data_IF_284826209931
#
_entry.id   IF_284826209931
#
_cell.length_a   1.000
_cell.length_b   1.000
_cell.length_c   1.000
_cell.angle_alpha   90.00
_cell.angle_beta   90.00
_cell.angle_gamma   90.00
#
_symmetry.space_group_name_H-M   'P 1'
#
loop_
_entity.id
_entity.type
_entity.pdbx_description
1 polymer ?
#
# COMPACT_ATOMS: atom_id res chain seq x y z
N UNK A 1 -0.12 57.28 41.92
CA UNK A 1 0.24 56.50 42.72
C UNK A 1 0.01 55.40 42.94
N UNK A 2 1.69 54.51 42.75
CA UNK A 2 1.81 53.01 42.52
C UNK A 2 1.44 52.38 43.91
N UNK A 3 0.60 51.64 43.73
CA UNK A 3 0.10 50.50 45.03
C UNK A 3 1.43 49.73 45.25
N UNK A 4 1.80 49.83 46.48
CA UNK A 4 2.91 48.83 47.09
C UNK A 4 3.05 47.59 46.80
N UNK A 5 3.33 46.50 46.45
CA UNK A 5 4.03 45.11 45.81
C UNK A 5 4.04 44.39 47.11
N UNK A 6 2.99 43.73 47.43
CA UNK A 6 3.39 42.99 48.54
C UNK A 6 4.16 41.24 48.44
N UNK A 7 4.76 40.92 49.33
CA UNK A 7 5.76 40.10 49.32
C UNK A 7 4.74 39.14 50.49
N UNK A 8 4.52 37.92 49.19
CA UNK A 8 3.90 36.68 49.73
C UNK A 8 4.48 34.79 49.27
N UNK A 9 3.83 34.26 49.97
CA UNK A 9 4.60 33.10 49.41
C UNK A 9 3.70 32.47 48.06
N UNK A 10 2.34 32.94 47.80
CA UNK A 10 1.56 32.16 46.70
C UNK A 10 1.01 33.58 46.23
N UNK A 11 0.79 34.20 45.02
CA UNK A 11 0.62 34.98 44.11
C UNK A 11 -1.59 34.58 44.28
N UNK A 12 -1.82 35.84 44.70
CA UNK A 12 -3.40 35.61 44.81
C UNK A 12 -4.39 35.61 43.55
N UNK A 13 -4.88 34.85 43.20
CA UNK A 13 -5.69 34.52 41.75
C UNK A 13 -6.94 35.12 41.41
N UNK A 14 -7.09 36.14 42.91
CA UNK A 14 -8.41 37.12 42.16
C UNK A 14 -7.77 38.77 41.89
N UNK A 15 -8.35 39.15 40.87
CA UNK A 15 -8.08 40.49 40.45
C UNK A 15 -7.90 41.46 41.57
N UNK A 16 -7.35 42.57 41.60
CA UNK A 16 -7.25 43.77 42.20
C UNK A 16 -8.30 44.58 42.76
N UNK A 17 -9.30 44.42 42.25
CA UNK A 17 -10.34 44.84 42.69
C UNK A 17 -11.42 44.21 42.89
N UNK A 18 -11.61 43.05 42.73
CA UNK A 18 -12.15 42.23 43.38
C UNK A 18 -12.20 41.85 44.97
N UNK A 19 -10.42 41.88 45.10
CA UNK A 19 -9.91 41.51 46.25
C UNK A 19 -9.98 43.20 47.17
N UNK A 20 -9.79 43.98 46.52
CA UNK A 20 -9.95 45.54 47.20
C UNK A 20 -11.67 45.66 47.76
N UNK A 21 -12.35 45.04 47.02
CA UNK A 21 -14.17 45.33 47.50
C UNK A 21 -14.90 43.89 48.23
N UNK A 22 -13.37 42.77 48.57
CA UNK A 22 -13.75 41.83 48.89
C UNK A 22 -14.93 40.79 48.71
N UNK A 23 -15.01 40.85 47.40
CA UNK A 23 -16.18 39.87 46.40
C UNK A 23 -15.53 38.67 46.17
N UNK A 24 -16.22 37.38 45.66
CA UNK A 24 -15.89 36.10 44.62
C UNK A 24 -15.22 36.80 43.27
N UNK A 25 -14.04 36.58 43.12
CA UNK A 25 -13.73 36.49 41.53
C UNK A 25 -13.77 35.24 40.60
N UNK A 26 -14.40 35.29 39.71
CA UNK A 26 -14.56 34.23 38.73
C UNK A 26 -12.96 34.05 37.93
N UNK A 27 -11.85 34.43 38.31
CA UNK A 27 -10.93 34.38 37.77
C UNK A 27 -10.44 34.47 36.42
N UNK A 28 -11.18 34.94 35.51
CA UNK A 28 -10.70 34.84 34.17
C UNK A 28 -10.56 36.59 33.91
N UNK A 29 -9.59 37.20 32.77
CA UNK A 29 -9.52 38.54 32.80
C UNK A 29 -9.73 38.96 31.05
N UNK A 30 -10.35 39.62 31.06
CA UNK A 30 -11.12 40.87 32.61
C UNK A 30 -12.60 39.97 33.14
N UNK A 31 -12.51 40.16 34.40
CA UNK A 31 -13.12 39.01 34.77
C UNK A 31 -14.78 39.49 34.84
N UNK A 32 -15.94 38.51 35.30
CA UNK A 32 -17.23 39.05 35.02
C UNK A 32 -17.80 39.83 35.87
N UNK A 33 -17.45 40.05 37.33
CA UNK A 33 -17.78 40.82 38.22
C UNK A 33 -17.43 42.63 37.50
N UNK A 34 -16.26 42.35 36.67
CA UNK A 34 -15.74 43.57 36.66
C UNK A 34 -16.42 44.56 35.64
N UNK A 35 -16.79 43.18 34.58
CA UNK A 35 -17.32 43.58 33.15
C UNK A 35 -18.82 43.86 33.34
N UNK A 36 -19.69 43.79 34.13
CA UNK A 36 -21.14 43.63 34.97
C UNK A 36 -20.77 45.01 35.35
N UNK A 37 -19.93 45.33 35.58
CA UNK A 37 -19.77 46.94 36.36
C UNK A 37 -19.49 48.21 35.44
N UNK A 38 -19.13 47.57 34.19
CA UNK A 38 -18.35 48.38 33.03
C UNK A 38 -17.22 49.02 33.41
N UNK A 39 -16.25 48.38 34.52
CA UNK A 39 -15.02 48.50 34.90
C UNK A 39 -13.86 47.43 34.44
N UNK A 40 -14.39 46.69 33.67
CA UNK A 40 -13.47 45.73 32.39
C UNK A 40 -11.65 46.26 32.16
N UNK A 41 -11.65 47.37 31.71
CA UNK A 41 -10.60 47.95 32.14
C UNK A 41 -9.73 47.91 33.22
N UNK A 42 -9.86 48.59 34.29
CA UNK A 42 -9.65 48.80 35.21
C UNK A 42 -9.13 47.10 36.02
N UNK A 43 -9.86 46.06 35.45
CA UNK A 43 -9.19 44.73 35.58
C UNK A 43 -7.94 44.40 35.85
N UNK A 44 -7.23 44.66 36.86
CA UNK A 44 -5.76 44.05 37.09
C UNK A 44 -5.60 43.22 38.00
N UNK A 45 -4.52 42.41 37.56
CA UNK A 45 -4.11 41.11 38.46
C UNK A 45 -3.03 41.88 39.77
N UNK A 46 -3.07 40.98 40.47
CA UNK A 46 -1.93 41.87 41.85
C UNK A 46 -0.49 41.35 41.24
N UNK A 47 0.67 41.98 41.44
CA UNK A 47 1.75 41.78 41.44
C UNK A 47 2.09 41.19 42.96
N UNK A 48 3.05 40.27 42.87
CA UNK A 48 3.41 39.47 44.07
C UNK A 48 4.91 39.31 44.14
N UNK A 49 6.22 39.38 45.11
CA UNK A 49 7.18 39.09 45.40
C UNK A 49 7.12 37.32 46.00
N UNK A 50 7.49 36.55 45.55
CA UNK A 50 7.73 35.01 45.54
C UNK A 50 9.34 34.85 45.76
N UNK A 51 9.78 34.88 46.95
CA UNK A 51 10.70 33.89 46.62
C UNK A 51 11.92 35.09 45.97
N UNK A 52 11.67 36.62 46.03
CA UNK A 52 12.86 37.43 45.64
C UNK A 52 12.58 37.82 44.20
N UNK A 53 11.35 37.22 43.70
CA UNK A 53 11.57 38.10 42.44
C UNK A 53 10.10 38.40 42.25
N UNK A 54 9.77 39.42 41.18
CA UNK A 54 8.39 39.69 41.07
C UNK A 54 7.62 38.83 39.82
N UNK A 55 6.67 38.43 40.08
CA UNK A 55 5.82 37.56 39.63
C UNK A 55 4.42 37.94 39.39
N UNK A 56 3.67 38.25 38.55
CA UNK A 56 2.42 38.49 37.77
C UNK A 56 1.68 37.07 37.39
N UNK A 57 0.03 37.03 37.65
CA UNK A 57 0.21 35.45 37.23
C UNK A 57 -0.11 36.11 35.63
N UNK A 58 0.50 35.63 34.49
CA UNK A 58 0.08 36.09 33.17
C UNK A 58 -0.26 34.89 33.10
N UNK A 59 -1.91 35.37 31.95
CA UNK A 59 -2.19 34.02 31.37
C UNK A 59 -1.51 34.30 30.12
N UNK A 60 -1.23 32.72 29.89
CA UNK A 60 -0.02 32.47 28.70
C UNK A 60 0.44 33.69 27.42
N UNK A 61 1.61 33.39 27.22
CA UNK A 61 2.87 33.90 26.25
C UNK A 61 3.92 33.78 26.27
N UNK A 62 4.71 32.66 25.88
CA UNK A 62 5.43 32.83 24.23
C UNK A 62 6.51 34.04 24.00
N UNK A 63 7.73 33.91 24.37
CA UNK A 63 8.52 34.27 23.06
C UNK A 63 9.88 33.94 23.33
N UNK A 64 10.41 34.20 24.87
CA UNK A 64 11.78 34.10 25.17
C UNK A 64 12.41 32.65 25.40
N UNK A 65 11.56 31.66 25.95
CA UNK A 65 11.83 30.41 25.77
C UNK A 65 11.41 29.78 24.59
N UNK A 66 10.93 30.03 23.54
CA UNK A 66 11.26 29.45 22.59
C UNK A 66 12.28 29.37 21.54
N UNK A 67 13.34 30.42 21.22
CA UNK A 67 14.41 30.42 20.62
C UNK A 67 15.49 29.03 21.47
N UNK A 68 15.46 29.37 22.86
CA UNK A 68 16.69 28.32 23.61
C UNK A 68 15.98 26.70 23.13
N UNK A 69 14.29 26.74 23.30
CA UNK A 69 13.79 25.19 22.41
C UNK A 69 14.06 25.05 21.23
N UNK A 70 13.41 25.66 20.50
CA UNK A 70 13.38 25.47 19.23
C UNK A 70 15.41 25.16 18.92
N UNK A 71 16.12 25.84 19.39
CA UNK A 71 17.97 25.32 19.64
C UNK A 71 18.00 24.10 19.72
N UNK A 72 17.41 24.14 21.12
CA UNK A 72 17.73 22.19 21.74
C UNK A 72 16.87 21.25 20.96
N UNK A 73 15.60 21.83 19.98
CA UNK A 73 14.93 20.58 19.35
C UNK A 73 15.47 20.90 18.15
N UNK A 74 16.44 21.70 17.51
CA UNK A 74 17.19 21.66 16.24
C UNK A 74 18.30 20.37 16.61
N UNK A 75 18.96 20.99 18.00
CA UNK A 75 20.38 20.07 18.23
C UNK A 75 19.82 18.40 18.86
N UNK A 76 18.57 18.21 19.23
CA UNK A 76 17.53 16.73 19.67
C UNK A 76 18.01 16.17 18.06
N UNK A 77 17.61 16.86 17.12
CA UNK A 77 16.83 16.00 16.13
C UNK A 77 18.10 15.67 15.27
N UNK A 78 19.23 16.69 15.24
CA UNK A 78 20.79 16.08 14.75
C UNK A 78 21.08 15.22 15.52
N UNK A 79 21.04 15.03 16.78
CA UNK A 79 21.81 14.07 17.65
C UNK A 79 20.85 12.25 17.42
N UNK A 80 19.76 12.80 17.11
CA UNK A 80 18.76 11.80 16.67
C UNK A 80 18.97 11.58 15.07
N UNK A 81 19.11 12.15 14.36
CA UNK A 81 19.66 11.88 13.04
C UNK A 81 21.04 10.91 13.01
N UNK A 82 21.64 11.08 14.00
CA UNK A 82 23.27 11.09 14.04
C UNK A 82 23.38 9.44 14.26
N UNK A 83 22.69 10.00 15.72
CA UNK A 83 22.43 8.40 16.38
C UNK A 83 21.86 6.53 15.25
N UNK A 84 20.68 7.25 14.51
CA UNK A 84 20.06 6.40 13.09
C UNK A 84 21.15 6.04 12.41
N UNK A 85 21.82 6.62 11.84
CA UNK A 85 23.18 6.75 11.40
C UNK A 85 23.93 5.88 11.74
N UNK A 86 24.86 5.89 13.26
CA UNK A 86 25.81 5.40 13.51
C UNK A 86 24.96 4.03 13.61
N UNK A 87 23.88 3.50 13.81
CA UNK A 87 23.13 2.63 14.33
C UNK A 87 22.72 1.22 12.84
N UNK A 88 22.58 2.64 11.59
CA UNK A 88 22.80 1.94 10.71
C UNK A 88 23.98 1.23 10.09
N UNK A 89 25.23 2.15 10.81
CA UNK A 89 26.38 1.75 10.18
C UNK A 89 26.83 0.86 11.20
N UNK A 90 26.56 1.03 12.52
CA UNK A 90 26.83 -0.80 13.21
C UNK A 90 25.97 -1.54 12.92
N UNK A 91 24.87 -1.41 12.64
CA UNK A 91 24.53 -3.11 12.02
C UNK A 91 25.10 -3.63 10.73
N UNK A 92 25.56 -2.42 9.96
CA UNK A 92 26.49 -3.23 8.69
C UNK A 92 27.77 -3.38 9.29
N UNK A 93 28.20 -2.81 10.30
CA UNK A 93 29.77 -3.08 10.62
C UNK A 93 29.89 -4.26 11.58
N UNK A 94 29.49 -4.85 12.21
CA UNK A 94 29.20 -5.98 13.01
C UNK A 94 29.98 -7.09 12.20
N UNK A 95 31.32 -7.20 12.93
CA UNK A 95 31.87 -8.60 11.44
C UNK A 95 31.79 -9.95 12.61
N UNK A 96 31.51 -10.92 11.54
CA UNK A 96 31.51 -12.21 11.82
C UNK A 96 32.58 -12.89 12.31
N UNK A 97 33.11 -13.26 13.66
CA UNK A 97 33.75 -13.72 13.68
C UNK A 97 34.85 -14.70 13.12
N UNK A 98 36.25 -14.71 13.33
CA UNK A 98 37.29 -15.30 12.38
C UNK A 98 37.28 -17.31 12.93
N UNK A 99 36.73 -17.62 11.80
CA UNK A 99 37.80 -18.93 11.28
C UNK A 99 38.66 -19.51 10.40
N UNK A 100 40.15 -19.79 10.92
CA UNK A 100 40.80 -20.28 10.05
C UNK A 100 40.76 -21.33 8.61
N UNK A 101 41.03 -21.29 7.43
CA UNK A 101 41.20 -22.33 6.72
C UNK A 101 42.88 -21.74 6.00
N UNK A 102 43.43 -22.33 6.31
CA UNK A 102 44.76 -23.30 5.83
C UNK A 102 44.32 -23.64 4.28
N UNK A 103 44.59 -23.18 2.94
CA UNK A 103 45.89 -24.09 1.81
C UNK A 103 46.29 -23.53 1.12
N UNK A 104 47.50 -23.59 0.24
CA UNK A 104 47.89 -23.76 -0.85
C UNK A 104 47.87 -22.70 -1.87
N UNK A 105 48.41 -22.05 -2.85
CA UNK A 105 48.97 -22.08 -3.69
C UNK A 105 48.68 -23.09 -4.93
N UNK A 106 48.14 -22.58 -6.16
CA UNK A 106 49.04 -22.55 -7.60
C UNK A 106 47.84 -22.15 -8.72
N UNK A 107 48.75 -21.41 -9.27
CA UNK A 107 48.19 -20.59 -10.67
C UNK A 107 49.11 -20.94 -11.74
N UNK A 108 48.24 -22.11 -12.71
CA UNK A 108 48.85 -22.24 -14.11
C UNK A 108 47.94 -22.36 -15.02
N UNK A 109 47.51 -21.36 -15.68
CA UNK A 109 47.30 -21.73 -17.36
C UNK A 109 45.51 -20.87 -17.44
N UNK A 110 45.06 -21.16 -18.05
CA UNK A 110 45.40 -19.72 -19.43
C UNK A 110 44.19 -19.64 -20.12
N UNK A 111 44.10 -18.00 -20.51
CA UNK A 111 43.22 -17.23 -20.67
C UNK A 111 41.76 -17.68 -21.07
N UNK A 112 40.27 -17.65 -20.84
CA UNK A 112 39.10 -18.66 -21.31
C UNK A 112 38.50 -17.77 -22.25
N UNK A 113 37.73 -18.47 -23.19
CA UNK A 113 37.06 -17.92 -24.19
C UNK A 113 35.69 -16.87 -23.91
N UNK A 114 35.49 -16.41 -24.37
CA UNK A 114 34.12 -15.27 -24.38
C UNK A 114 32.83 -16.66 -23.78
N UNK A 115 32.34 -17.40 -24.48
CA UNK A 115 31.47 -18.37 -24.20
C UNK A 115 31.66 -18.94 -22.61
N UNK A 116 32.79 -19.32 -21.88
CA UNK A 116 32.88 -19.37 -20.84
C UNK A 116 33.16 -18.42 -19.66
N UNK A 117 32.75 -17.21 -20.15
CA UNK A 117 32.69 -16.18 -19.33
C UNK A 117 31.01 -15.58 -19.05
N UNK A 118 30.45 -16.70 -19.50
CA UNK A 118 28.81 -16.27 -19.38
C UNK A 118 28.49 -16.91 -17.95
N UNK A 119 28.94 -18.07 -18.19
CA UNK A 119 28.21 -18.70 -16.19
C UNK A 119 29.14 -17.50 -15.33
N UNK A 120 30.11 -17.02 -15.60
CA UNK A 120 30.35 -15.95 -14.48
C UNK A 120 29.82 -15.10 -14.75
N UNK A 121 29.60 -14.27 -15.77
CA UNK A 121 28.79 -12.81 -15.93
C UNK A 121 27.28 -13.18 -15.03
N UNK A 122 26.79 -14.60 -15.38
CA UNK A 122 25.29 -14.20 -14.26
C UNK A 122 25.96 -14.72 -12.75
N UNK A 123 27.09 -15.57 -12.77
CA UNK A 123 27.46 -15.92 -11.33
C UNK A 123 28.28 -14.60 -10.67
N UNK A 124 27.48 -13.63 -10.49
CA UNK A 124 27.88 -12.64 -9.42
C UNK A 124 27.28 -12.58 -8.30
N UNK A 125 27.01 -14.20 -8.00
CA UNK A 125 27.00 -14.32 -6.25
C UNK A 125 28.15 -14.44 -5.35
N UNK A 126 28.06 -13.10 -4.94
CA UNK A 126 29.39 -12.99 -3.53
C UNK A 126 28.67 -14.20 -2.81
N UNK A 127 29.14 -14.98 -2.57
CA UNK A 127 29.09 -16.50 -1.69
C UNK A 127 28.74 -16.25 -0.62
N UNK A 128 27.60 -15.32 -0.40
CA UNK A 128 27.40 -14.74 1.13
C UNK A 128 26.13 -16.27 1.20
N UNK A 129 27.04 -17.50 2.02
CA UNK A 129 25.84 -18.41 2.45
C UNK A 129 25.27 -17.84 3.49
N UNK A 130 24.19 -17.63 3.41
CA UNK A 130 23.08 -17.41 4.67
C UNK A 130 22.61 -18.69 4.93
N UNK A 131 22.39 -18.39 6.04
CA UNK A 131 22.39 -19.85 6.40
C UNK A 131 21.23 -19.38 7.19
N UNK A 132 19.97 -19.63 6.51
CA UNK A 132 18.38 -19.19 6.71
C UNK A 132 17.61 -18.84 5.84
N UNK A 133 17.07 -19.94 5.59
CA UNK A 133 15.98 -19.88 4.44
C UNK A 133 14.42 -19.26 5.23
N UNK A 134 14.72 -19.62 6.37
CA UNK A 134 13.56 -18.99 7.57
C UNK A 134 13.68 -17.79 8.25
N UNK A 135 14.95 -16.54 7.58
CA UNK A 135 15.01 -15.65 8.06
C UNK A 135 14.32 -14.47 7.11
N UNK A 136 14.94 -15.18 5.27
CA UNK A 136 14.35 -14.05 4.36
C UNK A 136 12.97 -13.90 4.43
N UNK A 137 11.80 -14.82 4.96
CA UNK A 137 10.62 -14.87 4.65
C UNK A 137 10.53 -13.71 5.70
N UNK A 138 11.21 -13.54 6.82
CA UNK A 138 10.48 -12.50 8.22
C UNK A 138 11.30 -11.48 8.09
N UNK A 139 12.12 -10.97 7.22
CA UNK A 139 12.60 -9.57 6.91
C UNK A 139 11.45 -9.11 5.78
N UNK A 140 11.18 -9.69 4.82
CA UNK A 140 10.15 -9.23 3.62
C UNK A 140 8.86 -9.11 4.72
N UNK A 141 8.40 -9.46 5.68
CA UNK A 141 7.13 -9.65 6.54
C UNK A 141 7.22 -8.49 7.33
N UNK A 142 8.31 -8.07 7.98
CA UNK A 142 8.52 -6.60 8.49
C UNK A 142 8.42 -5.72 7.68
N UNK A 143 9.08 -5.87 6.99
CA UNK A 143 9.04 -4.75 5.63
C UNK A 143 7.50 -4.35 5.17
N UNK A 144 6.59 -5.61 4.35
CA UNK A 144 5.06 -5.62 4.43
C UNK A 144 4.45 -4.96 5.51
N UNK A 145 5.12 -5.18 6.75
CA UNK A 145 4.16 -4.56 7.99
C UNK A 145 4.26 -2.89 7.98
N UNK A 146 5.85 -2.42 7.68
CA UNK A 146 6.12 -1.48 8.01
C UNK A 146 5.51 -0.26 6.95
N UNK A 147 5.31 -0.81 5.40
CA UNK A 147 4.74 0.21 4.51
C UNK A 147 3.28 -0.54 4.00
N UNK A 148 2.67 -0.95 5.04
CA UNK A 148 1.64 -1.21 4.20
C UNK A 148 0.54 -0.29 5.03
N UNK A 149 -0.97 -0.26 4.76
CA UNK A 149 -1.78 0.32 5.10
C UNK A 149 -2.52 0.35 6.46
N UNK A 150 -2.84 0.91 7.54
CA UNK A 150 -3.71 0.80 8.70
C UNK A 150 -4.77 0.38 8.41
N UNK A 151 -5.36 0.62 7.54
CA UNK A 151 -6.63 0.02 7.32
C UNK A 151 -6.43 -0.67 5.91
N UNK A 152 -7.39 -2.07 5.53
CA UNK A 152 -7.75 -1.78 4.43
C UNK A 152 -8.98 -1.59 3.62
N UNK A 153 -8.59 -0.84 2.55
CA UNK A 153 -8.89 -0.01 1.81
C UNK A 153 -10.54 -0.74 1.01
N UNK A 154 -9.89 -1.95 0.56
CA UNK A 154 -11.19 -2.80 -0.75
C UNK A 154 -11.93 -2.60 0.09
N UNK A 155 -12.65 -2.68 1.17
CA UNK A 155 -14.07 -3.01 1.68
C UNK A 155 -15.17 -1.55 0.95
N UNK A 156 -14.06 -0.47 1.13
CA UNK A 156 -14.64 0.78 0.63
C UNK A 156 -14.48 0.39 -1.20
N UNK A 157 -14.39 -0.53 -1.88
CA UNK A 157 -14.17 -0.26 -3.23
C UNK A 157 -14.94 -1.54 -4.11
N UNK A 158 -15.61 -2.17 -2.74
CA UNK A 158 -16.61 -3.29 -3.14
C UNK A 158 -18.03 -2.49 -3.80
N UNK A 159 -18.85 -2.69 -5.08
CA UNK A 159 -20.04 -2.56 -5.33
C UNK A 159 -20.92 -3.75 -4.52
N UNK A 160 -22.25 -3.65 -4.70
CA UNK A 160 -23.13 -4.25 -3.76
C UNK A 160 -23.13 -5.90 -4.22
N UNK A 161 -23.27 -6.97 -3.71
CA UNK A 161 -23.27 -8.12 -4.38
C UNK A 161 -24.01 -8.31 -5.34
N UNK A 162 -25.19 -8.09 -5.68
CA UNK A 162 -25.76 -8.08 -6.95
C UNK A 162 -25.24 -7.72 -7.68
N UNK A 163 -24.83 -6.46 -7.38
CA UNK A 163 -24.39 -5.98 -8.82
C UNK A 163 -22.76 -6.55 -9.60
N UNK A 164 -21.87 -6.70 -8.18
CA UNK A 164 -20.91 -7.37 -8.49
C UNK A 164 -21.16 -8.72 -9.15
N UNK A 165 -22.20 -9.67 -8.94
CA UNK A 165 -22.60 -10.83 -9.67
C UNK A 165 -22.87 -10.40 -10.85
N UNK A 166 -23.61 -9.25 -11.36
CA UNK A 166 -24.50 -9.27 -12.78
C UNK A 166 -22.53 -8.90 -13.65
N UNK A 167 -22.08 -7.47 -13.52
CA UNK A 167 -20.62 -7.55 -13.80
C UNK A 167 -19.89 -8.56 -14.08
N UNK A 168 -19.90 -9.54 -13.29
CA UNK A 168 -19.08 -10.51 -13.28
C UNK A 168 -19.64 -12.11 -14.36
N UNK A 169 -20.80 -12.14 -14.48
CA UNK A 169 -21.79 -12.74 -15.44
C UNK A 169 -21.62 -12.07 -16.55
N UNK A 170 -21.62 -10.81 -16.86
CA UNK A 170 -21.39 -10.45 -18.30
C UNK A 170 -20.13 -10.45 -18.69
N UNK A 171 -19.17 -9.75 -17.80
CA UNK A 171 -18.23 -9.99 -18.25
C UNK A 171 -17.12 -11.58 -18.90
N UNK A 172 -17.57 -12.49 -18.02
CA UNK A 172 -17.57 -14.33 -18.19
C UNK A 172 -17.91 -14.59 -19.37
N UNK A 173 -19.46 -14.08 -19.72
CA UNK A 173 -19.94 -14.59 -20.90
C UNK A 173 -19.72 -13.91 -21.84
N UNK A 174 -19.55 -12.48 -22.08
CA UNK A 174 -19.44 -11.84 -23.21
C UNK A 174 -17.85 -11.68 -23.59
N UNK A 175 -17.00 -11.50 -22.37
CA UNK A 175 -15.68 -10.68 -22.72
C UNK A 175 -14.28 -12.28 -22.14
N UNK A 176 -15.21 -13.30 -22.22
CA UNK A 176 -14.28 -14.30 -21.15
C UNK A 176 -13.44 -15.36 -22.70
N UNK A 177 -13.75 -14.73 -23.81
CA UNK A 177 -13.27 -15.34 -24.59
C UNK A 177 -11.71 -14.72 -25.77
N UNK A 178 -12.11 -13.57 -24.93
CA UNK A 178 -11.34 -12.54 -25.13
C UNK A 178 -10.28 -12.30 -24.46
N UNK A 179 -10.16 -12.37 -23.39
CA UNK A 179 -9.24 -12.59 -22.22
C UNK A 179 -8.55 -13.97 -21.77
N UNK A 180 -9.49 -14.86 -22.24
CA UNK A 180 -9.14 -16.49 -21.78
C UNK A 180 -8.85 -16.60 -20.38
N UNK A 181 -9.03 -15.82 -19.49
CA UNK A 181 -7.93 -16.01 -18.53
C UNK A 181 -8.47 -16.33 -16.95
N UNK A 182 -9.97 -17.28 -17.04
CA UNK A 182 -10.96 -17.37 -15.78
C UNK A 182 -11.32 -18.92 -16.42
N UNK A 183 -11.56 -19.87 -15.22
CA UNK A 183 -12.79 -20.85 -15.64
C UNK A 183 -14.37 -20.18 -14.74
N UNK A 184 -15.32 -19.68 -15.60
CA UNK A 184 -16.54 -19.14 -15.34
C UNK A 184 -16.95 -20.04 -14.16
N UNK A 185 -17.59 -21.12 -14.41
CA UNK A 185 -17.78 -22.03 -13.32
C UNK A 185 -17.25 -21.65 -11.71
N UNK A 186 -15.87 -21.98 -11.99
CA UNK A 186 -15.06 -21.58 -10.51
C UNK A 186 -14.95 -20.63 -9.97
N UNK A 187 -14.75 -19.45 -11.27
CA UNK A 187 -14.93 -17.79 -10.43
C UNK A 187 -16.16 -17.60 -9.91
N UNK A 188 -17.41 -18.04 -10.49
CA UNK A 188 -18.39 -17.61 -9.44
C UNK A 188 -18.81 -18.65 -8.79
N UNK A 189 -18.45 -19.91 -7.75
CA UNK A 189 -17.88 -20.32 -7.09
C UNK A 189 -17.25 -19.55 -5.63
N UNK A 190 -15.99 -19.34 -6.33
CA UNK A 190 -15.38 -18.05 -5.69
C UNK A 190 -15.63 -16.74 -5.28
N UNK A 191 -16.35 -16.65 -6.20
CA UNK A 191 -17.53 -14.71 -5.72
C UNK A 191 -18.15 -14.78 -4.89
N UNK A 192 -19.18 -16.42 -4.71
CA UNK A 192 -20.23 -16.11 -3.88
C UNK A 192 -19.62 -16.77 -2.09
N UNK A 193 -18.37 -17.61 -2.55
CA UNK A 193 -17.66 -17.53 -0.96
C UNK A 193 -17.06 -16.18 -0.57
N UNK A 194 -16.99 -15.36 -1.45
CA UNK A 194 -16.23 -14.08 -1.23
C UNK A 194 -17.29 -13.28 -0.52
N UNK A 195 -18.40 -13.40 -0.84
CA UNK A 195 -19.69 -12.59 -0.44
C UNK A 195 -20.00 -12.87 0.91
N UNK A 196 -20.44 -14.11 1.27
CA UNK A 196 -20.47 -15.22 2.36
C UNK A 196 -19.06 -14.93 3.81
N UNK A 197 -18.29 -14.94 3.08
CA UNK A 197 -17.02 -14.51 3.92
C UNK A 197 -16.99 -12.83 4.57
N UNK A 198 -17.61 -12.05 3.31
CA UNK A 198 -17.41 -10.69 3.87
C UNK A 198 -18.65 -10.50 4.59
N UNK A 199 -20.24 -10.46 4.72
CA UNK A 199 -21.00 -10.58 5.10
C UNK A 199 -21.36 -11.20 6.50
N UNK A 200 -19.89 -12.52 6.72
CA UNK A 200 -19.60 -12.20 8.20
C UNK A 200 -18.71 -11.62 8.72
N UNK A 201 -18.33 -11.10 8.01
CA UNK A 201 -17.23 -9.62 8.83
C UNK A 201 -15.90 -9.80 9.13
N UNK A 202 -15.41 -11.22 8.29
CA UNK A 202 -14.14 -11.92 8.72
C UNK A 202 -13.16 -10.83 7.73
N UNK A 203 -11.72 -10.52 8.41
CA UNK A 203 -10.84 -9.72 7.07
C UNK A 203 -10.56 -10.57 6.35
N UNK A 204 -9.90 -9.67 4.90
CA UNK A 204 -9.49 -10.71 3.97
C UNK A 204 -7.96 -10.99 4.33
N UNK A 205 -8.05 -12.11 3.92
CA UNK A 205 -6.81 -13.35 4.56
C UNK A 205 -5.48 -13.09 3.31
N UNK A 206 -4.85 -13.25 3.56
CA UNK A 206 -3.33 -12.66 2.53
C UNK A 206 -3.35 -13.57 1.41
N UNK A 207 -3.92 -15.48 1.33
CA UNK A 207 -3.60 -15.99 0.88
C UNK A 207 -5.13 -15.67 -0.43
N UNK A 208 -5.61 -15.06 -0.09
CA UNK A 208 -7.19 -14.44 -0.99
C UNK A 208 -7.00 -13.13 -1.72
N UNK A 209 -5.58 -12.84 -1.36
CA UNK A 209 -5.65 -11.19 -1.84
C UNK A 209 -4.94 -11.37 -3.57
N UNK A 210 -4.22 -12.60 -3.97
CA UNK A 210 -3.97 -12.60 -5.07
C UNK A 210 -5.39 -12.77 -6.39
N UNK A 211 -6.50 -13.68 -5.73
CA UNK A 211 -8.13 -13.89 -6.50
C UNK A 211 -8.05 -12.63 -6.45
N UNK A 212 -8.44 -11.37 -5.42
CA UNK A 212 -9.01 -10.45 -5.20
C UNK A 212 -8.07 -9.30 -6.54
N UNK A 213 -6.89 -9.59 -6.81
CA UNK A 213 -6.93 -8.96 -7.97
C UNK A 213 -7.47 -9.17 -9.18
N UNK A 214 -7.76 -10.32 -9.37
CA UNK A 214 -8.62 -10.96 -10.50
C UNK A 214 -9.48 -10.60 -10.55
N UNK A 215 -10.73 -10.43 -9.53
CA UNK A 215 -11.52 -9.76 -9.26
C UNK A 215 -12.09 -8.52 -9.45
N UNK A 216 -10.81 -7.47 -9.21
CA UNK A 216 -11.16 -6.24 -9.97
C UNK A 216 -11.02 -6.01 -10.79
N UNK A 217 -9.77 -6.76 -11.57
CA UNK A 217 -9.97 -6.83 -12.88
C UNK A 217 -10.94 -7.10 -13.99
N UNK A 218 -11.74 -8.06 -13.36
CA UNK A 218 -12.93 -8.63 -14.11
C UNK A 218 -13.87 -7.31 -13.86
N UNK A 219 -13.97 -6.65 -12.51
CA UNK A 219 -15.27 -5.72 -12.21
C UNK A 219 -14.52 -4.79 -13.27
N UNK A 220 -13.58 -4.20 -13.38
CA UNK A 220 -13.18 -2.87 -14.30
C UNK A 220 -13.36 -3.57 -15.93
N UNK A 221 -12.97 -4.60 -16.14
CA UNK A 221 -13.63 -4.77 -17.60
C UNK A 221 -14.79 -4.93 -18.18
N UNK A 222 -15.71 -5.80 -16.88
CA UNK A 222 -16.71 -5.82 -16.50
C UNK A 222 -18.09 -4.53 -16.80
N UNK A 223 -17.40 -3.53 -16.36
CA UNK A 223 -18.39 -2.06 -15.95
C UNK A 223 -17.73 -1.17 -17.22
N UNK A 224 -16.58 -1.31 -17.83
CA UNK A 224 -16.25 -0.81 -19.02
C UNK A 224 -17.04 -1.12 -20.60
N UNK A 225 -17.01 -2.11 -20.63
CA UNK A 225 -17.26 -2.73 -21.76
C UNK A 225 -19.08 -2.71 -21.50
N UNK A 226 -19.71 -2.41 -20.52
CA UNK A 226 -21.22 -2.56 -20.40
C UNK A 226 -22.01 -1.71 -21.52
N UNK A 227 -23.28 -2.09 -21.24
CA UNK A 227 -24.11 -1.07 -22.59
C UNK A 227 -24.81 -0.49 -21.80
N UNK A 228 -24.40 0.87 -22.22
CA UNK A 228 -25.31 2.07 -21.24
C UNK A 228 -26.77 1.83 -20.31
N UNK A 229 -27.53 1.28 -20.92
CA UNK A 229 -29.56 0.74 -20.32
C UNK A 229 -28.60 -0.60 -19.22
N UNK A 230 -27.66 -0.94 -19.35
CA UNK A 230 -27.62 -2.05 -18.01
C UNK A 230 -26.70 -1.55 -17.00
N UNK A 231 -26.15 0.15 -16.96
CA UNK A 231 -25.51 0.60 -16.10
C UNK A 231 -25.77 0.47 -14.49
N UNK A 232 -25.36 0.20 -13.71
CA UNK A 232 -25.83 0.12 -12.06
C UNK A 232 -25.93 1.15 -11.56
N UNK A 233 -27.31 1.98 -10.80
CA UNK A 233 -27.23 3.02 -10.41
C UNK A 233 -26.01 3.11 -9.41
N UNK A 234 -25.74 4.92 -9.11
CA UNK A 234 -24.54 5.23 -8.13
C UNK A 234 -24.70 4.16 -6.63
N UNK A 235 -25.94 3.59 -5.78
CA UNK A 235 -26.24 3.19 -5.04
C UNK A 235 -25.79 1.90 -4.96
N UNK A 236 -25.69 1.03 -5.99
CA UNK A 236 -24.78 -0.09 -6.00
C UNK A 236 -23.06 -0.20 -6.56
N UNK A 237 -22.63 0.86 -6.51
CA UNK A 237 -21.30 1.30 -7.51
C UNK A 237 -20.48 1.78 -5.71
N UNK A 238 -19.27 2.11 -5.60
CA UNK A 238 -18.65 2.52 -4.40
C UNK A 238 -18.70 3.69 -4.59
N UNK A 239 -19.50 4.20 -3.72
CA UNK A 239 -19.63 6.04 -3.29
C UNK A 239 -18.42 6.72 -2.75
N UNK A 240 -17.37 6.72 -3.82
CA UNK A 240 -16.03 7.60 -3.50
C UNK A 240 -16.13 9.18 -3.61
N UNK A 241 -17.26 9.78 -3.46
CA UNK A 241 -17.76 10.95 -3.29
C UNK A 241 -17.72 11.98 -4.68
N UNK A 242 -18.04 11.61 -5.96
CA UNK A 242 -17.44 11.55 -7.25
C UNK A 242 -19.05 12.18 -7.65
N UNK A 243 -18.69 13.44 -8.01
CA UNK A 243 -19.84 14.04 -9.11
C UNK A 243 -20.64 13.12 -10.57
N UNK A 244 -22.09 12.83 -10.09
CA UNK A 244 -22.53 12.20 -11.01
C UNK A 244 -23.50 13.00 -11.93
N UNK A 245 -22.17 13.04 -12.94
CA UNK A 245 -22.95 14.07 -14.42
C UNK A 245 -23.74 13.22 -15.65
N UNK A 246 -22.81 11.86 -15.94
CA UNK A 246 -23.30 11.13 -16.82
C UNK A 246 -23.34 9.59 -16.25
N UNK A 247 -24.06 8.56 -16.80
CA UNK A 247 -24.01 7.45 -16.01
C UNK A 247 -22.84 6.65 -17.10
N UNK A 248 -22.39 6.65 -18.28
CA UNK A 248 -21.43 6.25 -19.03
C UNK A 248 -20.16 7.17 -18.53
N UNK A 249 -20.07 8.24 -18.01
CA UNK A 249 -19.14 8.72 -17.20
C UNK A 249 -18.32 7.94 -16.31
N UNK A 250 -19.67 7.92 -15.37
CA UNK A 250 -19.61 7.05 -14.00
C UNK A 250 -19.02 5.62 -14.31
N UNK A 251 -19.35 4.89 -15.14
CA UNK A 251 -18.77 3.58 -15.38
C UNK A 251 -17.35 3.83 -15.94
N UNK A 252 -17.03 4.56 -16.63
CA UNK A 252 -15.57 4.31 -16.93
C UNK A 252 -15.03 5.06 -15.91
N UNK A 253 -15.23 5.98 -14.58
CA UNK A 253 -14.44 6.44 -13.49
C UNK A 253 -14.23 5.37 -12.91
N UNK A 254 -15.71 4.68 -12.51
CA UNK A 254 -15.69 3.14 -11.68
C UNK A 254 -14.68 2.24 -12.06
N UNK A 255 -14.80 1.63 -13.65
CA UNK A 255 -13.58 1.21 -14.11
C UNK A 255 -12.27 1.39 -13.72
N UNK A 256 -11.59 2.31 -14.18
CA UNK A 256 -10.27 3.04 -13.55
C UNK A 256 -10.30 2.86 -12.02
N UNK A 257 -10.79 3.19 -11.35
CA UNK A 257 -10.75 3.15 -9.82
C UNK A 257 -10.62 1.25 -9.68
N UNK A 258 -11.31 0.31 -10.25
CA UNK A 258 -10.87 -0.95 -9.82
C UNK A 258 -10.03 -1.47 -11.04
N UNK A 259 -9.59 -0.68 -11.83
CA UNK A 259 -8.19 -0.85 -12.16
C UNK A 259 -7.01 -0.85 -11.93
N UNK A 260 -7.03 0.50 -11.30
CA UNK A 260 -6.32 1.17 -10.52
C UNK A 260 -5.82 0.11 -9.28
N UNK A 261 -6.95 -0.13 -8.29
CA UNK A 261 -7.15 -0.58 -7.52
C UNK A 261 -6.53 -2.15 -7.55
N UNK A 262 -6.61 -2.67 -8.92
CA UNK A 262 -6.36 -4.11 -9.25
C UNK A 262 -4.30 -3.95 -9.32
N UNK A 263 -4.04 -2.98 -9.90
CA UNK A 263 -2.66 -2.66 -10.09
C UNK A 263 -1.94 -2.51 -8.48
N UNK A 264 -2.62 -1.53 -7.84
CA UNK A 264 -2.02 -0.85 -6.51
C UNK A 264 -1.96 -2.58 -5.35
N UNK A 265 -3.16 -3.69 -5.54
CA UNK A 265 -2.94 -5.03 -4.48
C UNK A 265 -2.01 -5.89 -5.26
N UNK A 266 -1.72 -5.31 -6.92
CA UNK A 266 -0.70 -6.85 -7.58
C UNK A 266 0.41 -6.30 -6.69
N UNK A 267 0.86 -4.90 -6.98
CA UNK A 267 2.30 -4.15 -5.93
C UNK A 267 2.25 -4.70 -5.03
N UNK A 268 1.55 -4.46 -4.10
CA UNK A 268 1.79 -5.19 -2.51
C UNK A 268 1.19 -6.49 -2.20
N UNK A 269 1.22 -7.46 -3.16
CA UNK A 269 1.11 -8.86 -3.34
C UNK A 269 2.48 -8.95 -3.79
N UNK A 270 3.19 -8.39 -4.49
CA UNK A 270 4.84 -8.86 -4.91
C UNK A 270 5.14 -9.23 -6.02
N UNK A 271 4.31 -9.00 -6.66
CA UNK A 271 4.22 -9.98 -8.25
C UNK A 271 5.48 -9.99 -9.09
N UNK A 272 6.55 -9.39 -8.37
CA UNK A 272 8.00 -9.94 -8.87
C UNK A 272 8.52 -11.01 -7.94
N UNK A 273 8.30 -11.28 -7.00
CA UNK A 273 9.14 -11.65 -6.19
C UNK A 273 9.25 -13.83 -6.43
N UNK A 274 7.88 -13.67 -7.21
CA UNK A 274 7.09 -15.36 -7.17
C UNK A 274 6.52 -15.08 -8.11
N UNK A 275 6.67 -16.33 -9.10
CA UNK A 275 5.50 -16.82 -10.13
C UNK A 275 4.71 -16.75 -9.54
N UNK A 276 3.05 -16.84 -10.40
CA UNK A 276 1.87 -16.95 -9.73
C UNK A 276 0.54 -16.70 -10.39
N UNK A 277 -0.25 -18.16 -10.53
CA UNK A 277 -1.30 -18.07 -12.35
C UNK A 277 -2.05 -16.88 -11.58
N UNK A 278 -3.03 -16.46 -10.58
CA UNK A 278 -3.57 -15.49 -10.28
C UNK A 278 -2.82 -14.04 -11.03
N UNK A 279 -2.36 -13.42 -11.07
CA UNK A 279 -1.21 -12.56 -11.25
C UNK A 279 -1.59 -12.48 -12.66
N UNK A 280 -1.07 -13.61 -13.56
CA UNK A 280 -1.17 -13.88 -15.01
C UNK A 280 -2.33 -13.77 -15.60
N UNK A 281 -3.72 -14.28 -14.82
CA UNK A 281 -5.05 -14.28 -15.20
C UNK A 281 -5.39 -12.68 -14.97
N UNK A 282 -5.00 -12.59 -13.74
CA UNK A 282 -5.21 -10.61 -13.53
C UNK A 282 -4.43 -9.94 -14.89
N UNK A 283 -3.34 -9.56 -15.18
CA UNK A 283 -2.52 -9.39 -15.95
C UNK A 283 -3.09 -9.44 -17.46
N UNK A 284 -3.57 -10.58 -17.78
CA UNK A 284 -4.30 -11.07 -19.01
C UNK A 284 -5.47 -10.16 -19.19
N UNK A 285 -6.38 -9.74 -18.07
CA UNK A 285 -7.67 -9.05 -17.83
C UNK A 285 -7.12 -7.82 -18.44
N UNK A 286 -6.52 -7.19 -17.64
CA UNK A 286 -6.21 -6.07 -17.54
C UNK A 286 -5.97 -5.23 -19.18
N UNK A 287 -5.44 -6.26 -20.00
CA UNK A 287 -4.99 -5.78 -21.61
C UNK A 287 -5.91 -4.85 -21.58
N UNK A 288 -7.46 -5.45 -21.12
CA UNK A 288 -8.70 -4.83 -21.94
C UNK A 288 -8.78 -3.29 -21.65
N UNK A 289 -8.38 -2.83 -20.20
CA UNK A 289 -8.30 -1.77 -19.86
C UNK A 289 -7.16 -1.05 -19.99
N UNK A 290 -5.96 -1.04 -20.23
CA UNK A 290 -4.65 -0.53 -20.66
C UNK A 290 -5.02 -0.06 -22.43
N UNK A 291 -5.46 -0.74 -23.02
CA UNK A 291 -6.11 -0.19 -24.54
C UNK A 291 -7.01 0.81 -24.43
N UNK A 292 -7.87 0.77 -23.95
CA UNK A 292 -9.23 1.97 -23.28
C UNK A 292 -8.73 3.25 -22.97
N UNK A 293 -7.77 3.07 -21.98
CA UNK A 293 -7.01 4.02 -21.25
C UNK A 293 -5.90 4.94 -22.04
N UNK A 294 -5.50 4.42 -23.43
CA UNK A 294 -4.87 5.18 -24.28
C UNK A 294 -2.44 4.94 -23.16
N UNK A 295 -2.72 3.67 -22.51
CA UNK A 295 -1.63 3.28 -21.74
C UNK A 295 -1.08 2.67 -22.75
N UNK A 296 -0.54 2.62 -23.69
CA UNK A 296 0.39 1.81 -24.38
C UNK A 296 2.02 1.18 -24.02
N UNK A 297 2.34 2.35 -23.69
CA UNK A 297 3.91 1.65 -22.82
C UNK A 297 3.30 0.88 -21.59
N UNK A 298 2.56 0.68 -20.87
CA UNK A 298 1.81 0.01 -19.72
C UNK A 298 1.39 -1.49 -20.10
N UNK A 299 0.72 -1.56 -21.20
CA UNK A 299 0.30 -2.41 -21.55
C UNK A 299 1.13 -3.57 -22.55
N UNK A 300 2.85 -3.09 -22.95
CA UNK A 300 3.71 -3.75 -23.30
C UNK A 300 4.48 -4.38 -22.55
N UNK A 301 4.60 -3.59 -21.54
CA UNK A 301 5.88 -3.86 -20.12
C UNK A 301 4.60 -4.89 -19.32
N UNK A 302 3.58 -5.16 -18.95
CA UNK A 302 3.02 -5.80 -18.49
C UNK A 302 2.53 -6.66 -19.76
N UNK A 303 2.46 -6.62 -20.57
CA UNK A 303 2.01 -8.54 -21.80
C UNK A 303 3.73 -9.37 -21.66
N UNK A 304 4.75 -8.26 -21.63
CA UNK A 304 5.81 -9.06 -21.36
C UNK A 304 6.06 -9.63 -19.66
N UNK A 305 6.18 -8.68 -19.02
CA UNK A 305 6.04 -9.25 -17.55
C UNK A 305 5.34 -10.83 -17.38
N UNK A 306 3.81 -10.33 -17.85
CA UNK A 306 2.84 -11.60 -17.97
C UNK A 306 3.28 -12.90 -18.53
N UNK A 307 4.00 -13.04 -19.63
CA UNK A 307 4.62 -14.10 -20.84
C UNK A 307 5.88 -14.82 -20.13
N UNK A 308 6.49 -14.00 -19.04
CA UNK A 308 7.94 -14.50 -18.49
C UNK A 308 7.53 -14.93 -17.22
N UNK A 309 5.86 -14.63 -16.90
CA UNK A 309 5.66 -15.25 -15.00
C UNK A 309 5.14 -16.31 -15.78
N UNK A 310 4.55 -16.61 -17.30
CA UNK A 310 3.85 -17.93 -17.51
C UNK A 310 4.38 -18.59 -18.24
N UNK A 311 6.19 -18.22 -18.71
CA UNK A 311 7.06 -19.22 -18.39
C UNK A 311 7.87 -19.83 -17.54
N UNK A 312 7.77 -18.76 -16.65
CA UNK A 312 8.56 -19.57 -15.16
C UNK A 312 6.73 -20.14 -14.48
N UNK A 313 6.03 -20.54 -14.78
CA UNK A 313 4.84 -21.90 -14.74
C UNK A 313 4.63 -22.55 -15.57
N UNK A 314 5.80 -22.50 -16.35
CA UNK A 314 5.82 -23.73 -17.04
C UNK A 314 4.60 -24.04 -18.45
N UNK A 315 3.54 -22.55 -18.20
CA UNK A 315 2.48 -22.66 -19.39
C UNK A 315 2.83 -23.53 -20.67
N UNK A 316 4.11 -23.12 -21.34
CA UNK A 316 4.39 -23.28 -22.76
C UNK A 316 4.92 -24.60 -23.02
N UNK A 317 4.86 -25.69 -21.61
CA UNK A 317 5.36 -27.07 -22.04
C UNK A 317 3.95 -27.71 -21.45
N UNK A 318 2.65 -27.36 -21.15
CA UNK A 318 1.13 -28.28 -21.22
C UNK A 318 1.12 -28.95 -21.73
N UNK A 319 1.36 -28.75 -22.93
CA UNK A 319 1.28 -29.47 -24.58
C UNK A 319 -0.48 -30.16 -24.71
N UNK A 320 -0.45 -30.98 -24.92
CA UNK A 320 -1.84 -31.54 -25.44
C UNK A 320 -1.79 -32.75 -24.24
N UNK A 321 -3.30 -33.12 -23.60
CA UNK A 321 -3.50 -33.78 -22.58
C UNK A 321 -2.89 -35.20 -22.73
N UNK A 322 -2.81 -35.91 -24.03
CA UNK A 322 -1.81 -36.70 -24.50
C UNK A 322 -0.14 -36.68 -24.13
N UNK A 323 0.30 -35.85 -24.45
CA UNK A 323 1.61 -35.57 -24.52
C UNK A 323 2.22 -35.00 -23.15
N UNK A 324 1.54 -34.42 -22.34
CA UNK A 324 1.35 -33.65 -20.71
C UNK A 324 2.55 -34.60 -20.09
N UNK A 325 3.66 -33.71 -19.59
CA UNK A 325 4.39 -34.32 -18.48
C UNK A 325 4.30 -34.28 -17.24
N UNK A 326 4.42 -35.83 -16.95
CA UNK A 326 3.94 -36.31 -15.55
C UNK A 326 4.02 -35.42 -14.19
N UNK A 327 6.01 -34.98 -14.24
CA UNK A 327 6.15 -33.93 -13.48
C UNK A 327 5.83 -32.74 -13.37
N UNK A 328 4.99 -32.33 -15.00
CA UNK A 328 3.87 -30.86 -14.46
C UNK A 328 3.08 -31.32 -14.08
N UNK A 329 2.39 -32.17 -14.00
CA UNK A 329 1.12 -32.93 -13.51
C UNK A 329 0.88 -32.82 -12.04
N UNK A 330 2.44 -32.91 -11.58
CA UNK A 330 2.50 -33.01 -9.71
C UNK A 330 2.08 -31.45 -9.10
N UNK A 331 2.53 -30.47 -10.54
CA UNK A 331 2.88 -29.28 -9.33
C UNK A 331 1.19 -29.10 -9.32
N UNK A 332 0.62 -28.45 -8.52
CA UNK A 332 -0.50 -28.06 -7.80
C UNK A 332 -1.26 -27.16 -8.51
N UNK A 333 -0.76 -26.56 -9.41
CA UNK A 333 -1.47 -25.32 -10.40
C UNK A 333 -1.66 -26.08 -11.82
N UNK A 334 -1.41 -27.46 -12.10
CA UNK A 334 -1.86 -28.15 -13.23
C UNK A 334 -1.83 -29.43 -13.14
N UNK A 335 -2.60 -29.44 -11.98
CA UNK A 335 -3.54 -31.35 -11.47
C UNK A 335 -4.26 -31.68 -11.95
N UNK A 336 -4.98 -30.98 -12.23
CA UNK A 336 -6.53 -31.14 -12.58
C UNK A 336 -6.24 -30.88 -14.31
N UNK A 337 -6.89 -31.39 -14.90
CA UNK A 337 -6.98 -31.17 -16.80
C UNK A 337 -7.67 -30.16 -16.76
N UNK A 338 -8.80 -29.37 -16.36
CA UNK A 338 -8.95 -28.18 -16.30
C UNK A 338 -8.28 -27.22 -16.04
N UNK A 339 -7.41 -27.42 -15.19
CA UNK A 339 -6.27 -26.30 -14.82
C UNK A 339 -5.50 -25.99 -16.06
N UNK A 340 -5.46 -27.12 -16.28
CA UNK A 340 -4.16 -27.42 -17.57
C UNK A 340 -4.44 -26.82 -18.77
N UNK A 341 -5.98 -27.20 -19.10
CA UNK A 341 -6.82 -25.94 -19.95
C UNK A 341 -6.52 -24.93 -20.14
N UNK A 342 -7.47 -24.24 -18.80
CA UNK A 342 -6.72 -22.87 -18.57
C UNK A 342 -5.60 -22.53 -18.47
N UNK A 343 -4.23 -22.95 -18.63
CA UNK A 343 -3.40 -22.94 -18.75
C UNK A 343 -2.61 -23.05 -19.54
N UNK A 344 -3.14 -23.59 -20.78
CA UNK A 344 -2.80 -23.60 -22.14
C UNK A 344 -3.87 -22.08 -23.01
N UNK A 345 -4.99 -21.71 -22.51
CA UNK A 345 -5.56 -21.04 -23.45
C UNK A 345 -4.65 -19.41 -23.16
N UNK A 346 -4.71 -19.35 -21.38
CA UNK A 346 -3.95 -18.32 -21.06
C UNK A 346 -2.42 -18.05 -21.43
N UNK A 347 -1.69 -19.11 -21.75
CA UNK A 347 -0.45 -18.96 -22.41
C UNK A 347 -0.55 -18.40 -24.10
N UNK A 348 -1.75 -19.11 -24.50
CA UNK A 348 -1.75 -18.79 -26.23
C UNK A 348 -2.02 -16.92 -26.40
N UNK A 349 -2.59 -16.68 -25.26
CA UNK A 349 -3.07 -15.48 -25.32
C UNK A 349 -1.98 -14.33 -25.34
N UNK A 350 -0.90 -14.89 -23.92
CA UNK A 350 0.06 -13.49 -23.64
C UNK A 350 0.80 -14.01 -24.84
N UNK A 351 0.86 -14.79 -25.83
CA UNK A 351 1.51 -15.16 -27.05
C UNK A 351 1.10 -14.11 -27.89
N UNK A 352 -0.39 -14.34 -28.44
CA UNK A 352 -1.15 -13.13 -29.57
C UNK A 352 -1.24 -11.96 -28.83
N UNK A 353 -1.07 -11.62 -27.64
CA UNK A 353 -0.77 -10.20 -26.88
C UNK A 353 0.32 -9.20 -27.20
N UNK A 354 0.96 -10.29 -26.88
CA UNK A 354 3.00 -10.20 -27.44
C UNK A 354 3.11 -9.89 -28.64
N UNK A 355 2.60 -10.62 -29.32
CA UNK A 355 2.72 -10.21 -30.87
C UNK A 355 2.31 -8.78 -31.70
N UNK A 356 0.20 -9.01 -30.68
CA UNK A 356 -0.21 -7.88 -30.63
C UNK A 356 0.71 -6.37 -30.67
N UNK A 357 1.44 -6.37 -29.24
CA UNK A 357 1.76 -5.20 -29.02
C UNK A 357 3.41 -4.85 -29.65
N UNK A 358 3.85 -5.98 -30.20
CA UNK A 358 5.14 -5.64 -30.80
C UNK A 358 4.92 -5.18 -32.17
N UNK A 359 3.95 -5.27 -32.78
CA UNK A 359 3.58 -4.69 -34.16
C UNK A 359 3.40 -3.30 -33.99
N UNK A 360 2.67 -2.66 -33.06
CA UNK A 360 2.24 -1.34 -32.60
C UNK A 360 3.38 -0.51 -32.40
N UNK A 361 4.56 -1.41 -31.91
CA UNK A 361 5.99 -0.64 -31.65
C UNK A 361 7.23 -0.40 -32.87
N UNK A 362 7.05 -1.52 -33.21
CA UNK A 362 7.36 -1.30 -34.67
C UNK A 362 7.53 -0.24 -35.50
#
# INVERSE_FOLDING_TARGET
MSEPIKTSQRVSRSCIECGRRKIRCDKKSPCQPCIRRNAAHECKRPIARVRGQLTVYTAEGEDSSNVKLDDLLRERGALRAQIAELETALALSKPCAHSRTSESTDYSQPAASLEDLVPAFEQFDIGIKTSTAARDGAEKEIADRLYGPAADPLFLLLPSKTCSLQLVNYSLQTLGWLHCAVNADVFLEEHEDFWQSTQLGTGIPRERRPWLIVYFAVLAVGILYLEPERIPGGAHLPQLGLPVVDPVAMAVHTSRIWYEAALKELERYGFAGAPSLPVVQALSVLTLCHSNFGEHQREWLITGFATNMARCLDMHKLGTETNCSKDLCRRPEWSSPSQRELGRRLWWSCVIRDWQTHIRHT
#
